data_IF_951284235661
#
_entry.id   IF_951284235661
#
_cell.length_a   1.000
_cell.length_b   1.000
_cell.length_c   1.000
_cell.angle_alpha   90.00
_cell.angle_beta   90.00
_cell.angle_gamma   90.00
#
_symmetry.space_group_name_H-M   'P 1'
#
loop_
_entity.id
_entity.type
_entity.pdbx_description
1 polymer ?
#
# COMPACT_ATOMS: atom_id res chain seq x y z
N UNK A 1 13.56 -15.33 19.88
CA UNK A 1 12.38 -14.66 19.05
C UNK A 1 13.23 -14.35 17.79
N UNK A 2 13.42 -15.27 16.31
CA UNK A 2 13.54 -14.50 15.55
C UNK A 2 11.99 -14.28 14.62
N UNK A 3 11.65 -13.24 13.99
CA UNK A 3 10.89 -12.36 13.18
C UNK A 3 11.39 -12.44 11.67
N UNK A 4 10.37 -12.18 10.80
CA UNK A 4 10.99 -11.45 9.30
C UNK A 4 10.14 -10.87 9.02
N UNK A 5 10.43 -9.92 8.23
CA UNK A 5 8.91 -9.27 7.85
C UNK A 5 9.84 -8.23 6.27
N UNK A 6 9.07 -7.57 5.81
CA UNK A 6 9.11 -6.78 4.61
C UNK A 6 8.99 -5.13 5.17
N UNK A 7 9.70 -4.97 6.22
CA UNK A 7 9.50 -3.74 7.44
C UNK A 7 10.42 -3.40 8.37
N UNK A 8 11.23 -2.46 8.43
CA UNK A 8 12.43 -2.56 9.66
C UNK A 8 11.47 -2.09 10.65
N UNK A 9 10.34 -2.44 11.08
CA UNK A 9 9.32 -1.42 12.41
C UNK A 9 9.29 -2.57 13.25
N UNK A 10 9.10 -3.98 12.63
CA UNK A 10 9.28 -5.13 13.59
C UNK A 10 10.59 -5.29 14.79
N UNK A 11 11.81 -4.64 13.70
CA UNK A 11 13.12 -4.50 15.00
C UNK A 11 12.39 -3.70 15.88
N UNK A 12 11.78 -2.08 15.95
CA UNK A 12 11.40 -1.00 16.71
C UNK A 12 10.07 -2.21 17.96
N UNK A 13 9.65 -2.47 17.00
CA UNK A 13 8.26 -2.84 17.94
C UNK A 13 8.64 -4.32 19.23
N UNK A 14 9.77 -4.77 18.81
CA UNK A 14 9.75 -6.33 19.59
C UNK A 14 10.31 -5.60 21.15
N UNK A 15 11.04 -4.76 21.55
CA UNK A 15 11.70 -4.72 22.68
C UNK A 15 10.07 -3.75 23.22
N UNK A 16 9.71 -2.88 22.61
CA UNK A 16 8.08 -2.95 23.58
C UNK A 16 7.71 -4.11 24.07
N UNK A 17 7.38 -5.12 23.45
CA UNK A 17 6.67 -5.91 23.43
C UNK A 17 7.82 -6.77 24.85
N UNK A 18 9.35 -6.86 24.93
CA UNK A 18 9.34 -7.13 25.65
C UNK A 18 9.25 -6.54 26.98
N UNK A 19 9.00 -5.15 26.83
CA UNK A 19 8.88 -4.32 28.12
C UNK A 19 6.99 -4.49 28.81
N UNK A 20 6.78 -4.98 27.88
CA UNK A 20 4.84 -5.58 28.07
C UNK A 20 4.83 -6.52 28.77
N UNK A 21 6.07 -7.34 28.45
CA UNK A 21 5.47 -8.96 29.08
C UNK A 21 6.37 -8.96 30.08
N UNK A 22 7.52 -7.74 30.36
CA UNK A 22 8.11 -7.33 31.35
C UNK A 22 7.42 -6.96 32.93
N UNK A 23 6.57 -5.83 32.38
CA UNK A 23 5.40 -5.80 33.23
C UNK A 23 4.51 -6.91 33.72
N UNK A 24 3.97 -7.61 33.34
CA UNK A 24 3.12 -9.02 33.37
C UNK A 24 4.06 -9.83 34.58
N UNK A 25 5.18 -10.68 34.12
CA UNK A 25 6.13 -11.25 34.66
C UNK A 25 7.69 -10.35 34.35
N UNK A 26 8.25 -10.02 35.67
CA UNK A 26 9.68 -9.62 35.66
C UNK A 26 10.55 -9.91 35.13
N UNK A 27 10.56 -11.81 35.53
CA UNK A 27 11.33 -12.42 35.22
C UNK A 27 11.34 -12.94 33.89
N UNK A 28 10.45 -12.36 32.74
CA UNK A 28 10.64 -12.86 31.30
C UNK A 28 11.66 -11.96 30.79
N UNK A 29 12.61 -13.02 29.98
CA UNK A 29 14.25 -12.79 29.29
C UNK A 29 13.97 -13.63 28.00
N UNK A 30 13.53 -12.75 27.32
CA UNK A 30 13.92 -12.92 26.20
C UNK A 30 14.75 -12.14 24.47
N UNK A 31 16.23 -12.68 23.76
CA UNK A 31 16.54 -12.52 23.42
C UNK A 31 15.71 -12.54 21.54
N UNK A 32 15.73 -11.20 20.96
CA UNK A 32 15.30 -11.41 19.38
C UNK A 32 16.32 -10.84 18.33
N UNK A 33 15.51 -11.49 17.29
CA UNK A 33 16.26 -10.28 15.68
C UNK A 33 14.86 -10.50 15.31
N UNK A 34 15.15 -9.34 14.44
CA UNK A 34 13.93 -9.12 13.13
C UNK A 34 15.14 -8.69 12.23
N UNK A 35 14.48 -9.59 10.63
CA UNK A 35 15.40 -9.79 9.73
C UNK A 35 14.46 -9.19 8.77
N UNK A 36 14.98 -8.41 7.62
CA UNK A 36 14.20 -7.48 6.81
C UNK A 36 15.15 -7.54 5.15
N UNK A 37 14.56 -8.83 4.49
CA UNK A 37 15.14 -9.24 3.07
C UNK A 37 14.00 -8.11 2.19
N UNK A 38 14.90 -7.85 1.12
CA UNK A 38 14.34 -7.09 0.14
C UNK A 38 13.42 -7.89 -0.74
N UNK A 39 12.08 -7.74 -0.97
CA UNK A 39 11.04 -7.74 -1.78
C UNK A 39 10.98 -9.14 -1.90
N UNK A 40 10.75 -10.14 -2.94
CA UNK A 40 10.39 -11.23 -2.97
C UNK A 40 11.37 -12.67 -2.45
N UNK A 41 12.53 -11.52 -2.13
CA UNK A 41 13.27 -13.15 -1.33
C UNK A 41 13.02 -13.38 0.13
N UNK A 42 11.46 -12.46 0.58
CA UNK A 42 11.12 -13.24 1.87
C UNK A 42 10.29 -14.29 2.03
N UNK A 43 9.96 -14.60 0.64
CA UNK A 43 9.00 -15.88 0.28
C UNK A 43 10.41 -17.08 -0.23
N UNK A 44 10.96 -16.79 -0.66
CA UNK A 44 12.22 -17.98 -0.64
C UNK A 44 12.82 -17.92 0.64
N UNK A 45 13.01 -17.73 1.53
CA UNK A 45 14.01 -17.40 2.91
C UNK A 45 12.50 -18.18 3.56
N UNK A 46 11.05 -18.19 3.48
CA UNK A 46 9.85 -18.80 4.41
C UNK A 46 9.70 -19.93 3.74
N UNK A 47 10.03 -20.15 2.22
CA UNK A 47 9.51 -21.29 1.62
C UNK A 47 10.99 -22.49 2.02
N UNK A 48 12.53 -21.82 2.31
CA UNK A 48 13.87 -22.67 2.32
C UNK A 48 13.58 -22.94 3.98
N UNK A 49 13.33 -21.75 4.81
CA UNK A 49 12.67 -22.26 6.25
C UNK A 49 11.49 -23.60 6.51
N UNK A 50 10.60 -23.38 5.67
CA UNK A 50 9.39 -24.78 5.93
C UNK A 50 10.20 -26.23 5.94
N UNK A 51 11.08 -26.18 5.07
CA UNK A 51 11.68 -27.42 5.02
C UNK A 51 12.49 -27.92 5.94
N UNK A 52 12.49 -27.37 7.00
CA UNK A 52 12.90 -27.77 8.56
C UNK A 52 12.23 -28.46 9.31
N UNK A 53 12.46 -29.03 10.13
CA UNK A 53 11.58 -29.72 11.30
C UNK A 53 11.12 -28.82 12.07
N UNK A 54 12.03 -27.97 12.66
CA UNK A 54 11.52 -26.65 13.10
C UNK A 54 12.36 -25.44 12.45
N UNK A 55 11.71 -24.35 12.42
CA UNK A 55 12.35 -23.61 11.63
C UNK A 55 12.85 -22.44 12.37
N UNK A 56 13.13 -21.42 11.79
CA UNK A 56 14.20 -20.74 12.11
C UNK A 56 12.98 -19.53 12.73
N UNK A 57 12.14 -19.07 11.95
CA UNK A 57 11.51 -17.62 12.70
C UNK A 57 10.43 -18.42 13.08
N UNK A 58 9.90 -17.53 13.97
CA UNK A 58 8.40 -17.68 14.78
C UNK A 58 7.33 -16.80 13.80
N UNK A 59 7.63 -16.28 12.98
CA UNK A 59 6.51 -15.52 12.16
C UNK A 59 7.08 -14.49 11.04
N UNK A 60 5.82 -13.94 10.61
CA UNK A 60 6.39 -12.99 9.84
C UNK A 60 5.12 -12.06 9.59
N UNK A 61 5.78 -10.44 8.98
CA UNK A 61 5.03 -9.62 8.43
C UNK A 61 5.39 -9.39 7.03
N UNK A 62 4.73 -9.60 6.01
CA UNK A 62 4.59 -9.35 4.91
C UNK A 62 3.57 -8.51 3.87
N UNK A 63 3.80 -7.80 2.69
CA UNK A 63 3.22 -7.98 2.17
C UNK A 63 2.73 -8.19 0.62
N UNK A 64 2.13 -7.82 -0.18
CA UNK A 64 1.64 -8.78 -1.45
C UNK A 64 0.78 -9.75 -1.43
N UNK A 65 -0.72 -9.43 -0.96
CA UNK A 65 -1.59 -10.69 -1.29
C UNK A 65 -1.45 -11.30 -1.91
N UNK A 66 -1.53 -11.70 -3.30
CA UNK A 66 -1.36 -12.28 -4.19
C UNK A 66 -0.32 -13.86 -3.78
N UNK A 67 0.78 -13.27 -3.81
CA UNK A 67 2.18 -14.00 -3.37
C UNK A 67 1.57 -14.59 -2.09
N UNK A 68 1.53 -14.25 -1.14
CA UNK A 68 0.93 -14.79 0.18
C UNK A 68 -0.06 -15.90 -0.13
N UNK A 69 -1.25 -15.43 -0.77
CA UNK A 69 -2.58 -16.48 -1.25
C UNK A 69 -1.68 -17.77 -2.10
N UNK A 70 -1.02 -17.39 -3.30
CA UNK A 70 -0.61 -18.34 -4.15
C UNK A 70 0.61 -19.60 -3.71
N UNK A 71 1.96 -18.80 -2.94
CA UNK A 71 2.86 -19.40 -2.38
C UNK A 71 2.95 -19.78 -1.13
N UNK A 72 2.02 -18.62 -0.01
CA UNK A 72 2.56 -19.46 1.28
C UNK A 72 1.45 -19.75 1.96
N UNK A 73 -0.10 -19.25 1.91
CA UNK A 73 -0.92 -20.01 2.93
C UNK A 73 -1.55 -20.96 2.21
N UNK A 74 -2.22 -20.98 1.01
CA UNK A 74 -2.27 -22.52 0.15
C UNK A 74 -1.20 -23.52 -0.28
N UNK A 75 0.13 -23.12 0.24
CA UNK A 75 0.88 -24.43 0.89
C UNK A 75 1.19 -24.62 2.29
N UNK A 76 0.45 -24.26 3.02
CA UNK A 76 0.69 -24.82 4.37
C UNK A 76 1.74 -23.99 4.92
N UNK A 77 2.62 -23.50 4.56
CA UNK A 77 4.03 -22.42 5.24
C UNK A 77 3.45 -21.47 6.05
N UNK A 78 2.49 -20.88 5.75
CA UNK A 78 2.39 -19.64 6.94
C UNK A 78 0.40 -20.14 7.72
N UNK A 79 0.56 -19.98 8.98
CA UNK A 79 -0.98 -20.41 9.59
C UNK A 79 -1.42 -18.93 10.12
N UNK A 80 -2.27 -18.09 9.42
CA UNK A 80 -3.32 -17.79 10.43
C UNK A 80 -3.75 -17.54 11.64
N UNK A 81 -2.97 -16.42 12.69
CA UNK A 81 -3.74 -16.14 14.16
C UNK A 81 -4.38 -15.41 14.14
N UNK A 82 -5.90 -15.47 14.11
CA UNK A 82 -6.72 -13.69 14.45
C UNK A 82 -6.94 -13.54 15.92
N UNK A 83 -6.14 -12.69 16.91
CA UNK A 83 -6.69 -12.65 17.64
C UNK A 83 -8.16 -11.95 18.28
N UNK A 84 -8.87 -12.70 19.57
CA UNK A 84 -10.00 -12.47 19.77
C UNK A 84 -10.46 -10.67 19.91
N UNK A 85 -9.77 -10.52 20.72
CA UNK A 85 -9.88 -9.13 20.53
C UNK A 85 -9.79 -7.84 19.25
N UNK A 86 -8.82 -8.26 18.59
CA UNK A 86 -9.19 -7.43 17.31
C UNK A 86 -10.67 -7.93 16.30
N UNK A 87 -10.77 -9.39 16.59
CA UNK A 87 -11.85 -9.83 15.74
C UNK A 87 -13.21 -9.10 16.32
N UNK A 88 -13.05 -9.15 17.64
CA UNK A 88 -14.18 -8.24 18.24
C UNK A 88 -14.40 -6.87 18.07
N UNK A 89 -13.39 -5.90 17.86
CA UNK A 89 -13.14 -4.81 17.51
C UNK A 89 -13.91 -4.59 16.05
N UNK A 90 -13.45 -5.64 15.01
CA UNK A 90 -14.14 -5.62 13.76
C UNK A 90 -15.53 -6.20 13.63
N UNK A 91 -16.19 -6.79 14.57
CA UNK A 91 -17.76 -7.12 14.64
C UNK A 91 -17.96 -8.20 13.97
N UNK A 92 -16.52 -9.54 14.14
CA UNK A 92 -16.76 -10.67 13.83
C UNK A 92 -16.27 -11.67 15.03
N UNK A 93 -15.91 -12.36 14.84
CA UNK A 93 -15.32 -13.99 15.57
C UNK A 93 -13.83 -14.53 14.61
N UNK A 94 -12.83 -14.85 15.27
CA UNK A 94 -11.96 -15.25 14.67
C UNK A 94 -12.11 -16.41 14.16
N UNK A 95 -12.89 -17.34 14.83
CA UNK A 95 -13.63 -18.71 13.86
C UNK A 95 -14.60 -18.69 12.18
N UNK A 96 -14.86 -17.27 12.12
CA UNK A 96 -15.74 -16.48 11.02
C UNK A 96 -14.61 -15.94 10.01
N UNK A 97 -13.74 -15.09 10.91
CA UNK A 97 -12.87 -14.19 10.09
C UNK A 97 -11.90 -15.83 8.83
N UNK A 98 -12.06 -15.28 7.50
CA UNK A 98 -11.17 -16.41 6.55
C UNK A 98 -10.06 -15.58 6.13
N UNK A 99 -10.44 -14.39 6.67
CA UNK A 99 -9.28 -13.18 5.33
C UNK A 99 -7.41 -13.66 6.53
N UNK A 100 -7.02 -13.03 5.84
CA UNK A 100 -5.53 -12.91 6.63
C UNK A 100 -5.41 -11.63 7.40
N UNK A 101 -5.24 -11.82 8.51
CA UNK A 101 -4.83 -10.63 9.72
C UNK A 101 -4.04 -9.28 9.07
N UNK A 102 -4.66 -8.61 8.83
CA UNK A 102 -3.79 -7.23 8.41
C UNK A 102 -3.63 -6.46 9.92
N UNK A 103 -1.92 -5.98 9.79
CA UNK A 103 -1.62 -5.16 10.84
C UNK A 103 -2.00 -3.72 10.90
N UNK A 104 -2.05 -3.30 9.54
CA UNK A 104 -2.43 -2.15 9.00
C UNK A 104 -2.26 -2.25 7.59
N UNK A 105 -3.23 -0.84 6.92
CA UNK A 105 -3.06 -0.67 5.57
C UNK A 105 -2.35 0.86 5.42
N UNK A 106 -1.62 0.57 4.11
CA UNK A 106 -0.93 1.48 3.51
C UNK A 106 -1.13 2.23 2.37
N UNK A 107 -0.77 3.02 1.88
CA UNK A 107 -1.48 4.09 0.71
C UNK A 107 -0.15 4.41 0.15
N UNK A 108 -0.15 4.13 -0.90
CA UNK A 108 0.51 4.69 -2.47
C UNK A 108 -0.26 5.56 -3.41
N UNK A 109 0.06 7.06 -2.84
CA UNK A 109 -0.90 7.92 -3.34
C UNK A 109 -0.53 9.25 -5.03
N UNK A 110 -1.34 9.41 -5.53
CA UNK A 110 -0.71 10.03 -6.54
C UNK A 110 -0.07 11.53 -6.32
N UNK A 111 0.85 11.79 -6.64
CA UNK A 111 1.27 13.20 -5.85
C UNK A 111 2.21 13.66 -6.84
N UNK A 112 2.10 15.09 -7.24
CA UNK A 112 2.87 15.71 -8.17
C UNK A 112 3.51 16.91 -7.78
N UNK A 113 5.05 17.22 -8.06
CA UNK A 113 5.77 18.71 -7.60
C UNK A 113 4.83 19.92 -8.13
N UNK A 114 4.42 20.72 -7.56
CA UNK A 114 3.47 22.04 -7.21
C UNK A 114 4.45 23.15 -7.96
N UNK A 115 6.22 23.41 -7.72
CA UNK A 115 6.69 24.29 -7.79
C UNK A 115 6.46 24.92 -9.78
N UNK A 116 6.00 24.07 -10.56
CA UNK A 116 5.63 24.45 -11.92
C UNK A 116 4.00 24.86 -11.88
N UNK A 117 3.68 25.28 -13.41
CA UNK A 117 2.03 25.57 -13.40
C UNK A 117 1.07 24.29 -13.55
N UNK A 118 1.60 23.06 -13.72
CA UNK A 118 0.98 21.95 -13.87
C UNK A 118 -0.10 21.47 -12.84
N UNK A 119 -1.71 20.94 -12.96
CA UNK A 119 -2.16 20.20 -12.10
C UNK A 119 -2.82 19.26 -12.86
N UNK A 120 -3.68 18.11 -11.71
CA UNK A 120 -3.68 16.82 -12.18
C UNK A 120 -5.21 17.22 -11.59
N UNK A 121 -5.86 17.12 -12.58
CA UNK A 121 -7.44 17.11 -12.11
C UNK A 121 -8.44 15.63 -11.97
N UNK A 122 -7.88 15.18 -12.98
CA UNK A 122 -8.38 13.53 -13.14
C UNK A 122 -7.07 12.43 -13.05
N UNK A 123 -7.65 11.22 -12.50
CA UNK A 123 -6.59 10.68 -12.69
C UNK A 123 -6.51 9.95 -14.50
N UNK A 124 -6.88 9.74 -15.02
CA UNK A 124 -6.68 9.63 -16.80
C UNK A 124 -5.40 10.80 -17.25
N UNK A 125 -5.07 12.37 -16.35
CA UNK A 125 -3.89 13.11 -16.51
C UNK A 125 -2.91 12.59 -16.68
N UNK A 126 -2.50 11.47 -15.70
CA UNK A 126 -1.15 10.67 -15.30
C UNK A 126 -1.04 9.44 -16.15
N UNK A 127 -1.64 9.77 -17.79
CA UNK A 127 -1.88 9.03 -18.50
C UNK A 127 -1.78 9.82 -20.19
N UNK A 128 -1.99 11.08 -19.23
CA UNK A 128 -1.87 11.64 -21.10
C UNK A 128 -0.62 11.71 -21.76
N UNK A 129 -0.78 12.31 -22.95
CA UNK A 129 0.41 12.41 -23.69
C UNK A 129 1.46 13.19 -23.27
N UNK A 130 3.01 12.35 -23.42
CA UNK A 130 4.12 12.64 -22.74
C UNK A 130 4.09 13.13 -21.22
N UNK A 131 3.24 12.36 -21.02
CA UNK A 131 3.25 11.95 -19.55
C UNK A 131 3.91 11.15 -18.60
N UNK A 132 4.98 10.67 -17.68
CA UNK A 132 6.12 9.77 -17.37
C UNK A 132 6.17 9.33 -16.09
N UNK A 133 4.95 8.99 -15.13
CA UNK A 133 4.58 9.23 -13.93
C UNK A 133 5.88 8.54 -13.22
N UNK A 134 6.44 9.03 -12.23
CA UNK A 134 7.09 7.86 -11.55
C UNK A 134 6.70 6.85 -10.83
N UNK A 135 7.45 5.81 -10.92
CA UNK A 135 6.91 4.72 -9.70
C UNK A 135 7.79 3.48 -9.87
N UNK A 136 7.61 2.75 -8.89
CA UNK A 136 7.95 1.81 -8.63
C UNK A 136 8.52 0.08 -9.74
N UNK A 137 9.35 -0.16 -10.34
CA UNK A 137 9.31 -0.93 -11.09
C UNK A 137 8.46 -2.10 -10.37
N UNK A 138 7.43 -2.46 -11.87
CA UNK A 138 6.62 -3.32 -11.40
C UNK A 138 7.14 -4.90 -11.65
N UNK A 139 8.38 -5.21 -11.94
CA UNK A 139 8.74 -6.60 -12.06
C UNK A 139 9.99 -6.94 -11.54
N UNK A 140 10.07 -5.92 -10.56
CA UNK A 140 10.77 -6.27 -9.21
C UNK A 140 10.32 -5.92 -7.80
N UNK A 141 9.09 -5.09 -7.84
CA UNK A 141 8.22 -5.15 -6.68
C UNK A 141 6.50 -4.89 -7.22
N UNK A 142 6.09 -6.16 -6.46
CA UNK A 142 4.76 -6.59 -7.16
C UNK A 142 3.18 -6.06 -6.43
N UNK A 143 3.99 -5.28 -5.20
CA UNK A 143 2.75 -4.23 -4.89
C UNK A 143 2.04 -3.13 -5.31
N UNK A 144 3.10 -3.10 -6.70
CA UNK A 144 2.51 -1.97 -7.38
C UNK A 144 1.91 -2.68 -8.82
N UNK A 145 2.51 -3.67 -9.14
CA UNK A 145 1.79 -4.77 -10.04
C UNK A 145 -0.29 -5.46 -9.48
N UNK A 146 0.02 -5.51 -8.11
CA UNK A 146 -1.49 -5.48 -7.91
C UNK A 146 -2.15 -4.87 -7.79
N UNK A 147 -1.81 -3.69 -7.80
CA UNK A 147 -2.53 -2.27 -8.00
C UNK A 147 -3.21 -2.63 -9.69
N UNK A 148 -2.09 -2.72 -10.51
CA UNK A 148 -2.93 -2.52 -11.62
C UNK A 148 -3.91 -3.70 -11.76
N UNK A 149 -3.64 -5.15 -10.89
CA UNK A 149 -4.87 -6.20 -10.97
C UNK A 149 -5.88 -5.67 -10.44
N UNK A 150 -6.12 -4.75 -10.03
CA UNK A 150 -7.12 -4.84 -8.38
C UNK A 150 -7.64 -3.43 -9.74
N UNK A 151 -7.46 -2.52 -10.77
CA UNK A 151 -8.41 -1.74 -11.56
C UNK A 151 -8.88 -2.51 -12.31
N UNK A 152 -8.58 -3.89 -12.64
CA UNK A 152 -9.74 -4.53 -13.41
C UNK A 152 -10.72 -4.89 -13.21
N UNK A 153 -11.03 -4.53 -11.50
CA UNK A 153 -12.20 -5.10 -10.88
C UNK A 153 -13.39 -4.54 -11.11
N UNK A 154 -14.33 -4.73 -11.33
CA UNK A 154 -15.51 -4.02 -12.00
C UNK A 154 -16.03 -2.74 -11.33
N UNK A 155 -15.84 -2.61 -10.57
CA UNK A 155 -16.05 -1.62 -9.05
C UNK A 155 -14.93 -0.66 -9.45
N UNK A 156 -13.79 -0.99 -9.42
CA UNK A 156 -12.73 -0.20 -10.12
C UNK A 156 -12.28 0.43 -11.28
N UNK A 157 -13.02 -0.56 -12.28
CA UNK A 157 -12.56 -0.28 -13.79
C UNK A 157 -13.95 0.56 -14.01
N UNK A 158 -15.06 0.71 -13.49
CA UNK A 158 -16.06 1.79 -12.97
C UNK A 158 -15.92 3.03 -12.47
N UNK A 159 -15.10 3.16 -11.87
CA UNK A 159 -14.17 4.82 -11.17
C UNK A 159 -13.61 4.92 -12.79
N UNK A 160 -12.73 4.28 -13.17
CA UNK A 160 -12.03 4.11 -14.38
C UNK A 160 -12.51 5.08 -15.66
N UNK A 161 -14.16 4.59 -16.02
CA UNK A 161 -14.73 5.31 -16.72
C UNK A 161 -15.86 6.60 -16.19
N UNK A 162 -16.15 6.43 -15.07
CA UNK A 162 -16.79 7.68 -14.68
C UNK A 162 -15.81 8.80 -14.60
N UNK A 163 -14.62 8.58 -14.04
CA UNK A 163 -13.25 9.66 -14.34
C UNK A 163 -12.99 9.64 -15.63
N UNK A 164 -13.19 8.64 -16.71
CA UNK A 164 -13.02 9.04 -18.51
C UNK A 164 -14.28 9.73 -18.49
N UNK A 165 -15.35 10.15 -18.59
CA UNK A 165 -16.79 10.57 -18.92
C UNK A 165 -16.76 12.41 -18.21
N UNK A 166 -15.97 12.84 -17.44
CA UNK A 166 -15.64 14.09 -17.07
C UNK A 166 -14.64 14.32 -17.87
N UNK A 167 -14.29 13.74 -18.49
CA UNK A 167 -13.17 14.82 -19.09
C UNK A 167 -13.96 15.59 -20.35
N UNK A 168 -13.06 16.69 -20.38
CA UNK A 168 -13.79 17.11 -22.03
C UNK A 168 -13.21 16.56 -23.08
N UNK A 169 -14.62 16.80 -24.00
CA UNK A 169 -14.59 16.15 -25.42
C UNK A 169 -13.23 16.29 -25.99
N UNK A 170 -12.37 16.95 -25.96
CA UNK A 170 -10.94 16.78 -26.80
C UNK A 170 -9.79 15.79 -25.87
N UNK A 171 -9.82 15.58 -24.55
CA UNK A 171 -9.33 14.74 -24.09
C UNK A 171 -9.88 13.46 -24.16
N UNK A 172 -11.30 12.97 -23.99
CA UNK A 172 -12.03 11.41 -24.56
C UNK A 172 -11.39 11.47 -25.53
N UNK A 173 -11.40 12.20 -26.95
CA UNK A 173 -10.97 11.96 -28.13
C UNK A 173 -9.38 11.38 -28.13
N UNK A 174 -8.84 11.73 -27.50
CA UNK A 174 -7.53 11.35 -27.27
C UNK A 174 -7.83 9.55 -26.53
N UNK A 175 -8.29 9.48 -25.76
CA UNK A 175 -8.10 8.39 -25.10
C UNK A 175 -9.06 7.30 -25.67
N UNK A 176 -10.25 7.64 -26.81
CA UNK A 176 -11.13 6.72 -27.19
C UNK A 176 -10.25 5.69 -27.97
N UNK A 177 -9.74 5.86 -28.59
CA UNK A 177 -8.71 5.03 -29.52
C UNK A 177 -8.07 4.02 -29.01
N UNK A 178 -7.88 4.04 -27.54
CA UNK A 178 -7.41 2.69 -26.71
C UNK A 178 -8.15 1.89 -25.97
N UNK A 179 -9.15 2.69 -25.82
CA UNK A 179 -10.31 2.28 -25.05
C UNK A 179 -11.07 1.42 -25.84
N UNK A 180 -11.09 1.70 -27.05
CA UNK A 180 -12.05 0.85 -28.27
C UNK A 180 -10.75 -0.29 -28.59
N UNK A 181 -9.36 -0.21 -28.68
CA UNK A 181 -8.93 -1.63 -28.68
C UNK A 181 -8.56 -2.52 -27.68
N UNK A 182 -8.92 -1.85 -26.22
CA UNK A 182 -9.13 -3.10 -25.08
C UNK A 182 -10.55 -3.69 -25.39
N UNK A 183 -11.50 -3.07 -26.21
CA UNK A 183 -12.58 -4.38 -25.62
C UNK A 183 -12.35 -5.44 -26.34
N UNK A 184 -12.07 -5.81 -26.94
CA UNK A 184 -11.98 -7.24 -27.72
C UNK A 184 -10.72 -7.69 -26.26
N UNK A 185 -9.53 -7.20 -26.26
CA UNK A 185 -9.10 -7.52 -25.38
C UNK A 185 -9.69 -8.19 -23.46
N UNK A 186 -10.26 -6.89 -23.32
CA UNK A 186 -10.94 -7.21 -22.37
C UNK A 186 -12.04 -8.12 -21.97
N UNK A 187 -12.38 -9.11 -22.88
CA UNK A 187 -13.70 -9.76 -23.59
C UNK A 187 -12.72 -11.11 -23.27
N UNK A 188 -11.67 -10.94 -24.01
CA UNK A 188 -10.18 -12.78 -24.03
C UNK A 188 -10.37 -12.63 -22.52
N UNK A 189 -9.93 -11.67 -21.68
CA UNK A 189 -9.34 -12.03 -20.15
C UNK A 189 -10.68 -11.83 -19.15
N UNK A 190 -12.01 -11.85 -20.13
CA UNK A 190 -13.64 -12.23 -18.79
C UNK A 190 -13.44 -11.28 -17.81
N UNK A 191 -13.24 -9.90 -18.40
CA UNK A 191 -13.56 -8.80 -17.89
C UNK A 191 -14.86 -8.22 -17.68
N UNK A 192 -15.46 -7.23 -16.83
CA UNK A 192 -16.71 -6.88 -16.76
C UNK A 192 -16.64 -5.83 -17.68
N UNK A 193 -17.94 -5.38 -18.09
CA UNK A 193 -18.35 -4.10 -18.97
C UNK A 193 -17.51 -3.07 -19.34
N UNK A 194 -16.71 -2.09 -17.97
CA UNK A 194 -16.01 -1.61 -18.02
C UNK A 194 -14.59 -2.07 -17.77
N UNK A 195 -14.21 -2.85 -18.29
CA UNK A 195 -12.78 -3.60 -18.27
C UNK A 195 -12.04 -2.89 -19.52
N UNK A 196 -12.34 -2.60 -20.57
CA UNK A 196 -11.72 -2.00 -21.60
C UNK A 196 -11.34 -0.74 -20.66
N UNK A 197 -11.49 0.16 -20.19
CA UNK A 197 -10.98 1.42 -19.29
C UNK A 197 -10.11 1.00 -18.77
N UNK A 198 -10.23 0.11 -17.98
CA UNK A 198 -9.01 -0.40 -17.25
C UNK A 198 -7.83 -0.77 -17.68
N UNK A 199 -7.88 -1.66 -19.04
CA UNK A 199 -6.90 -2.17 -19.72
C UNK A 199 -6.45 -0.87 -20.17
N UNK A 200 -7.02 0.04 -20.94
CA UNK A 200 -6.44 1.06 -21.51
C UNK A 200 -5.71 1.53 -20.72
N UNK A 201 -6.26 2.27 -19.45
CA UNK A 201 -5.26 2.65 -17.92
C UNK A 201 -4.44 2.19 -17.99
N UNK A 202 -4.29 0.79 -17.69
CA UNK A 202 -3.12 -0.03 -17.70
C UNK A 202 -2.28 -0.17 -19.12
N UNK A 203 -2.56 0.23 -19.83
CA UNK A 203 -1.51 0.30 -21.05
C UNK A 203 -0.97 1.49 -21.32
N UNK A 204 -1.67 2.72 -20.66
CA UNK A 204 -0.96 3.37 -21.11
C UNK A 204 -0.23 4.13 -20.23
N UNK A 205 -0.15 3.65 -18.58
CA UNK A 205 0.73 3.89 -17.42
C UNK A 205 1.59 2.69 -17.75
N UNK A 206 1.87 1.57 -17.98
CA UNK A 206 2.61 0.47 -17.98
C UNK A 206 3.79 1.00 -19.62
N UNK A 207 3.38 2.09 -20.50
CA UNK A 207 3.91 1.87 -21.78
C UNK A 207 4.67 3.28 -21.54
N UNK A 208 4.15 4.39 -20.25
CA UNK A 208 4.41 5.13 -20.17
C UNK A 208 5.86 5.67 -18.56
N UNK A 209 5.23 5.06 -17.72
CA UNK A 209 5.75 5.43 -16.47
C UNK A 209 7.44 4.93 -16.67
N UNK A 210 8.13 6.35 -15.51
CA UNK A 210 9.68 6.06 -15.51
C UNK A 210 9.76 4.73 -13.90
N UNK A 211 10.14 3.81 -14.49
CA UNK A 211 11.04 2.45 -13.31
C UNK A 211 11.73 2.87 -12.47
N UNK A 212 11.02 3.29 -11.16
CA UNK A 212 12.18 3.68 -9.95
C UNK A 212 12.11 2.41 -9.41
N UNK A 213 13.19 2.45 -8.21
CA UNK A 213 13.91 1.29 -7.23
C UNK A 213 13.05 1.10 -5.87
N UNK A 214 12.75 2.40 -5.58
CA UNK A 214 12.18 2.74 -4.14
C UNK A 214 11.54 3.46 -4.09
N UNK A 215 10.14 3.48 -3.44
CA UNK A 215 9.24 4.60 -3.18
C UNK A 215 10.43 6.15 -2.43
N UNK A 216 11.28 6.12 -1.73
CA UNK A 216 12.10 6.71 -0.98
C UNK A 216 13.01 8.03 -2.49
N UNK A 217 13.40 6.98 -3.36
CA UNK A 217 13.67 8.02 -4.45
C UNK A 217 12.77 8.80 -5.20
N UNK A 218 11.11 8.49 -5.43
CA UNK A 218 10.62 8.86 -5.78
C UNK A 218 9.97 10.37 -4.82
N UNK A 219 9.98 10.17 -3.86
CA UNK A 219 9.36 11.16 -3.05
C UNK A 219 10.63 12.02 -2.73
N UNK A 220 11.94 11.84 -2.52
CA UNK A 220 13.72 12.84 -2.49
C UNK A 220 13.01 13.42 -4.08
N UNK A 221 12.72 13.18 -5.46
CA UNK A 221 12.69 13.96 -6.29
C UNK A 221 11.73 14.88 -6.62
N UNK A 222 10.51 14.49 -6.40
CA UNK A 222 8.77 15.22 -6.10
C UNK A 222 9.33 16.43 -4.88
N UNK A 223 10.12 16.32 -3.59
CA UNK A 223 10.16 17.13 -3.00
C UNK A 223 11.10 18.41 -3.37
N UNK A 224 11.89 18.18 -4.61
CA UNK A 224 12.85 19.37 -5.04
C UNK A 224 12.48 19.99 -6.54
N UNK A 225 12.87 21.34 -5.98
CA UNK A 225 12.09 22.17 -7.00
C UNK A 225 12.50 22.20 -8.25
N UNK A 226 12.96 21.41 -8.05
CA UNK A 226 13.63 21.35 -9.59
C UNK A 226 13.51 20.26 -10.53
N UNK A 227 12.27 19.24 -10.02
CA UNK A 227 11.30 18.39 -10.63
C UNK A 227 10.26 18.64 -11.12
N UNK A 228 9.99 20.06 -11.14
CA UNK A 228 8.54 20.71 -11.90
C UNK A 228 7.74 19.90 -12.57
N UNK A 229 6.53 19.49 -12.31
CA UNK A 229 5.45 19.45 -13.05
C UNK A 229 5.60 17.63 -13.03
N UNK A 230 6.61 17.15 -12.39
CA UNK A 230 7.05 15.80 -12.45
C UNK A 230 5.67 15.38 -11.19
N UNK A 231 5.33 13.82 -11.28
CA UNK A 231 4.42 13.65 -10.58
C UNK A 231 5.00 11.53 -10.07
N UNK A 232 3.90 11.17 -9.33
CA UNK A 232 4.50 9.73 -9.45
C UNK A 232 3.21 9.03 -8.53
N UNK A 233 3.48 8.06 -7.93
CA UNK A 233 2.32 7.14 -7.35
C UNK A 233 3.60 6.43 -6.22
N UNK A 234 3.13 6.74 -4.99
CA UNK A 234 4.39 6.36 -3.82
C UNK A 234 3.48 6.10 -2.63
N UNK A 235 4.63 5.63 -1.64
CA UNK A 235 3.54 5.18 -0.44
C UNK A 235 3.79 6.88 0.19
N UNK A 236 2.57 6.66 0.95
CA UNK A 236 2.51 8.76 1.35
C UNK A 236 3.73 8.60 2.65
N UNK A 237 3.63 7.89 3.70
CA UNK A 237 4.40 7.67 4.64
C UNK A 237 5.79 8.42 4.65
N UNK A 238 6.33 8.10 3.05
CA UNK A 238 7.60 9.07 2.58
C UNK A 238 7.94 10.43 3.01
N UNK A 239 6.43 11.04 3.30
CA UNK A 239 7.06 12.39 3.66
C UNK A 239 7.03 12.77 4.74
N UNK A 240 7.38 12.09 5.61
CA UNK A 240 7.30 12.23 7.05
C UNK A 240 8.96 12.70 7.37
N UNK A 241 9.55 11.90 6.42
CA UNK A 241 11.24 11.56 6.50
C UNK A 241 11.79 12.78 5.50
N UNK A 242 11.37 13.80 4.90
CA UNK A 242 11.73 15.09 4.26
C UNK A 242 12.47 15.60 5.08
N UNK A 243 13.97 15.80 4.52
CA UNK A 243 14.69 16.95 5.65
C UNK A 243 14.49 18.45 4.49
N UNK A 244 14.17 18.86 5.34
CA UNK A 244 14.01 20.33 4.70
C UNK A 244 15.05 21.14 4.27
N UNK A 245 15.34 21.93 3.49
CA UNK A 245 16.40 22.62 2.43
C UNK A 245 15.72 23.84 1.92
N UNK A 246 16.86 25.04 0.69
CA UNK A 246 16.22 25.50 0.18
C UNK A 246 15.77 25.23 -0.99
N UNK A 247 15.91 24.03 -1.53
CA UNK A 247 15.63 23.58 -2.56
C UNK A 247 14.39 22.13 -2.06
N UNK A 248 14.40 21.48 -1.18
CA UNK A 248 13.80 20.39 -0.88
C UNK A 248 12.82 20.89 0.54
N UNK A 249 11.74 20.78 -0.20
CA UNK A 249 10.47 20.84 0.70
C UNK A 249 8.99 20.37 0.47
N UNK A 250 8.65 19.86 1.76
CA UNK A 250 6.59 19.51 1.63
C UNK A 250 5.56 20.35 1.06
N UNK A 251 6.20 21.23 0.64
CA UNK A 251 5.75 22.47 -0.08
C UNK A 251 5.32 22.59 -1.04
N UNK A 252 6.45 21.60 -1.64
CA UNK A 252 6.83 21.90 -3.58
C UNK A 252 5.97 20.86 -4.03
N UNK A 253 4.93 20.01 -3.22
CA UNK A 253 4.30 18.35 -3.20
C UNK A 253 3.12 18.82 -3.35
N UNK A 254 1.66 18.62 -4.07
CA UNK A 254 0.45 18.18 -3.67
C UNK A 254 0.50 16.93 -4.00
N UNK A 255 -0.58 16.51 -3.20
CA UNK A 255 -1.75 15.08 -3.09
C UNK A 255 -2.54 15.17 -4.02
N UNK A 256 -2.67 14.59 -5.28
CA UNK A 256 -3.53 15.12 -6.78
C UNK A 256 -4.86 14.42 -5.72
N UNK A 257 -5.52 13.90 -5.39
CA UNK A 257 -6.85 13.62 -4.49
C UNK A 257 -7.28 14.67 -3.58
N UNK A 258 -6.29 15.82 -3.11
CA UNK A 258 -6.64 16.39 -2.30
C UNK A 258 -6.89 17.81 -3.04
N UNK A 259 -6.87 18.30 -4.25
CA UNK A 259 -7.37 18.94 -4.97
C UNK A 259 -9.28 18.97 -5.11
N UNK A 260 -9.18 20.62 -5.21
CA UNK A 260 -10.91 20.48 -4.99
C UNK A 260 -11.56 20.06 -6.75
N UNK A 261 -12.38 18.91 -7.01
CA UNK A 261 -12.83 18.66 -7.88
C UNK A 261 -12.08 17.68 -8.91
N UNK A 262 -11.06 16.77 -7.98
CA UNK A 262 -10.15 15.66 -8.20
C UNK A 262 -11.21 14.48 -8.77
N UNK A 263 -11.04 13.84 -9.83
CA UNK A 263 -11.63 12.82 -10.15
C UNK A 263 -11.13 11.24 -10.58
N UNK A 264 -11.61 10.35 -10.04
CA UNK A 264 -10.98 9.17 -10.03
C UNK A 264 -10.21 8.93 -9.03
N UNK A 265 -9.44 7.68 -9.60
CA UNK A 265 -8.68 6.99 -8.70
C UNK A 265 -7.66 7.88 -7.79
N UNK A 266 -7.78 8.10 -6.21
CA UNK A 266 -6.70 8.61 -5.74
C UNK A 266 -5.03 8.06 -5.66
N UNK A 267 -5.67 6.85 -5.11
CA UNK A 267 -4.46 5.89 -4.79
C UNK A 267 -4.75 4.40 -4.94
N UNK A 268 -4.08 3.55 -3.86
CA UNK A 268 -3.79 2.17 -3.93
C UNK A 268 -3.08 2.18 -2.69
N UNK A 269 -4.63 1.05 -1.68
CA UNK A 269 -4.19 0.76 -0.39
C UNK A 269 -3.76 -0.59 -0.27
N UNK A 270 -3.05 -0.83 0.75
CA UNK A 270 -2.90 -2.60 0.70
C UNK A 270 -2.10 -2.85 2.05
N UNK A 271 -2.21 -4.21 2.44
CA UNK A 271 -1.36 -4.38 3.79
C UNK A 271 -0.83 -4.97 4.44
N UNK A 272 -0.17 -4.45 5.55
CA UNK A 272 0.91 -5.56 5.68
C UNK A 272 -0.02 -6.56 6.54
N UNK A 273 0.55 -7.66 7.12
CA UNK A 273 0.12 -9.06 7.08
C UNK A 273 1.10 -10.07 7.59
N UNK A 274 -0.02 -9.91 8.97
CA UNK A 274 0.79 -11.21 10.30
C UNK A 274 0.38 -12.58 10.13
N UNK A 275 1.54 -13.21 10.18
CA UNK A 275 1.07 -14.81 9.68
C UNK A 275 2.28 -15.31 11.34
N UNK A 276 1.99 -16.12 11.58
CA UNK A 276 2.69 -17.61 12.44
C UNK A 276 3.60 -18.47 11.32
N UNK A 277 4.86 -18.32 11.37
CA UNK A 277 5.19 -19.64 10.66
C UNK A 277 4.69 -21.33 11.17
N UNK A 278 4.42 -22.16 10.14
CA UNK A 278 3.86 -23.65 10.36
C UNK A 278 4.82 -24.42 11.21
N UNK A 279 6.20 -24.00 11.54
CA UNK A 279 7.16 -24.93 11.63
C UNK A 279 7.41 -23.57 12.77
N UNK A 280 7.23 -22.78 13.23
CA UNK A 280 7.34 -21.55 14.27
C UNK A 280 8.11 -22.29 15.58
N UNK A 281 9.23 -22.30 16.05
CA UNK A 281 9.94 -22.65 17.21
C UNK A 281 9.18 -21.65 18.79
N UNK A 282 8.69 -20.94 18.43
CA UNK A 282 7.91 -20.21 19.25
C UNK A 282 6.30 -19.58 18.93
N UNK A 283 5.59 -20.55 18.57
CA UNK A 283 4.07 -20.39 17.81
C UNK A 283 3.58 -19.55 19.02
N UNK A 284 3.89 -19.74 20.20
CA UNK A 284 2.76 -19.22 21.58
C UNK A 284 3.10 -17.46 21.88
N UNK A 285 4.59 -17.21 21.53
CA UNK A 285 5.10 -16.53 21.71
C UNK A 285 4.63 -15.11 20.51
N UNK A 286 4.53 -15.68 19.61
CA UNK A 286 4.76 -15.27 18.25
C UNK A 286 2.85 -14.57 18.36
N UNK A 287 2.03 -15.62 18.56
CA UNK A 287 0.50 -15.32 18.89
C UNK A 287 -0.02 -14.31 19.40
N UNK A 288 1.41 -13.89 20.84
CA UNK A 288 1.23 -13.01 21.71
C UNK A 288 2.03 -11.61 21.43
N UNK A 289 2.44 -11.81 20.65
CA UNK A 289 2.98 -10.49 19.49
C UNK A 289 2.29 -10.02 18.70
N UNK A 290 1.58 -10.60 17.94
CA UNK A 290 0.58 -10.77 17.05
C UNK A 290 -0.14 -9.58 17.48
N UNK A 291 -1.38 -10.50 18.75
CA UNK A 291 -1.64 -9.67 19.71
C UNK A 291 -1.99 -8.71 20.17
N UNK A 292 -0.79 -8.48 20.83
CA UNK A 292 0.23 -7.14 21.31
C UNK A 292 -0.03 -6.03 20.35
N UNK A 293 0.51 -5.88 18.76
CA UNK A 293 0.92 -5.26 18.21
C UNK A 293 -0.83 -4.66 17.51
N UNK A 294 -2.06 -5.60 17.41
CA UNK A 294 -2.71 -5.56 16.31
C UNK A 294 -4.09 -4.77 17.21
N UNK A 295 -3.86 -5.33 18.76
CA UNK A 295 -4.81 -5.09 19.87
C UNK A 295 -4.71 -3.80 21.03
N UNK A 296 -3.74 -3.37 20.83
CA UNK A 296 -2.97 -2.46 21.66
C UNK A 296 -2.36 -0.82 20.58
N UNK A 297 -2.98 0.42 21.22
CA UNK A 297 -2.26 1.57 20.77
C UNK A 297 -0.33 1.32 21.27
N UNK A 298 0.24 0.58 21.96
CA UNK A 298 1.60 0.65 22.76
C UNK A 298 2.02 -0.18 21.53
N UNK A 299 1.54 -1.32 21.46
CA UNK A 299 1.92 -2.62 20.14
C UNK A 299 1.89 -1.81 18.99
N UNK A 300 0.84 -1.20 18.75
CA UNK A 300 0.90 -0.28 17.10
C UNK A 300 1.39 0.54 16.89
N UNK A 301 2.58 1.49 18.12
CA UNK A 301 2.61 2.79 18.42
C UNK A 301 4.66 2.46 17.41
N UNK A 302 4.63 1.44 17.15
CA UNK A 302 6.06 1.97 16.06
C UNK A 302 5.69 1.51 15.32
N UNK A 303 4.12 1.31 14.42
CA UNK A 303 3.91 1.45 12.89
C UNK A 303 3.16 2.42 12.73
N UNK A 304 2.10 3.11 13.62
CA UNK A 304 1.37 4.05 13.22
C UNK A 304 1.36 5.56 13.65
N UNK A 305 2.95 6.04 13.71
CA UNK A 305 2.99 7.15 13.90
C UNK A 305 2.64 8.52 13.32
N UNK A 306 2.14 8.13 12.04
CA UNK A 306 2.58 9.04 10.74
C UNK A 306 1.13 8.72 9.62
N UNK A 307 1.37 9.46 8.80
CA UNK A 307 0.29 9.38 8.38
C UNK A 307 0.76 7.72 7.15
N UNK A 308 -0.61 7.82 6.64
CA UNK A 308 -0.18 6.79 5.42
C UNK A 308 -0.57 4.95 5.74
N UNK A 309 -0.55 5.10 6.94
CA UNK A 309 -0.55 3.71 7.71
C UNK A 309 -1.53 3.47 8.58
N UNK A 310 -2.30 3.08 8.52
CA UNK A 310 -3.81 2.79 9.66
C UNK A 310 -4.03 1.63 9.82
N UNK A 311 -4.31 1.09 11.63
CA UNK A 311 -4.52 0.28 12.21
C UNK A 311 -5.38 -0.11 11.54
N UNK A 312 -5.87 -1.53 11.48
CA UNK A 312 -6.82 -2.57 10.88
C UNK A 312 -7.44 -2.94 12.21
N UNK A 313 -7.41 -2.19 13.39
CA UNK A 313 -8.42 -2.57 14.58
C UNK A 313 -9.06 -1.16 14.87
N UNK A 314 -10.47 -0.76 14.62
CA UNK A 314 -10.57 0.11 14.61
C UNK A 314 -10.91 1.35 16.52
N UNK A 315 -10.51 0.36 17.62
CA UNK A 315 -10.41 0.87 18.70
C UNK A 315 -8.65 1.48 18.63
N UNK A 316 -7.92 0.55 18.15
CA UNK A 316 -6.27 0.65 17.97
C UNK A 316 -6.12 2.46 17.17
N UNK A 317 -6.99 2.55 15.76
CA UNK A 317 -7.10 3.73 14.92
C UNK A 317 -7.77 4.47 15.71
N UNK A 318 -9.10 4.76 16.25
CA UNK A 318 -9.11 5.84 16.93
C UNK A 318 -8.52 6.33 18.36
N UNK A 319 -7.18 5.53 18.80
CA UNK A 319 -6.39 6.29 20.13
C UNK A 319 -5.61 6.80 19.23
N UNK A 320 -4.98 6.49 18.12
CA UNK A 320 -3.91 6.66 17.14
C UNK A 320 -4.62 7.86 16.45
N UNK A 321 -5.34 8.00 16.00
CA UNK A 321 -5.94 9.08 15.07
C UNK A 321 -5.79 10.39 15.98
N UNK A 322 -6.79 10.28 16.99
CA UNK A 322 -6.29 11.46 17.92
C UNK A 322 -5.61 12.00 18.56
N UNK A 323 -4.03 11.58 17.97
CA UNK A 323 -3.16 12.50 18.38
C UNK A 323 -2.53 12.47 16.61
N UNK A 324 -2.49 12.34 15.70
CA UNK A 324 -2.04 12.08 14.75
C UNK A 324 -2.12 13.15 13.78
N UNK A 325 -3.06 13.73 13.70
CA UNK A 325 -3.01 15.56 13.84
C UNK A 325 -2.25 16.11 14.05
N UNK A 326 -1.49 16.07 15.25
CA UNK A 326 -1.32 17.16 16.02
C UNK A 326 0.26 16.60 15.72
N UNK A 327 0.36 15.88 15.34
CA UNK A 327 2.23 15.18 15.12
C UNK A 327 2.94 15.66 14.21
N UNK A 328 1.70 15.89 13.33
CA UNK A 328 3.10 16.01 11.84
C UNK A 328 2.71 17.08 10.66
N UNK A 329 1.92 18.25 11.48
CA UNK A 329 1.90 19.65 11.11
C UNK A 329 0.71 19.90 10.51
N UNK A 330 -0.36 18.91 10.24
CA UNK A 330 -1.67 18.98 9.21
C UNK A 330 -2.42 20.04 9.52
N UNK A 331 -3.22 19.89 10.82
CA UNK A 331 -4.01 20.88 11.53
C UNK A 331 -3.45 21.39 13.08
N UNK A 332 -3.70 22.22 12.88
CA UNK A 332 -3.61 23.11 14.04
C UNK A 332 -4.34 23.30 15.18
N UNK A 333 -4.70 23.21 16.75
CA UNK A 333 -5.22 22.93 17.92
C UNK A 333 -6.21 23.74 17.68
N UNK A 334 -6.83 24.70 17.05
CA UNK A 334 -7.89 25.85 16.43
C UNK A 334 -8.43 25.14 15.38
N UNK A 335 -8.06 23.73 14.66
CA UNK A 335 -8.92 23.48 13.84
C UNK A 335 -8.68 23.88 11.99
N UNK A 336 -7.40 25.03 12.19
CA UNK A 336 -6.93 25.20 10.85
C UNK A 336 -6.03 24.81 9.97
N UNK A 337 -6.15 24.48 9.03
CA UNK A 337 -5.17 23.92 8.18
C UNK A 337 -3.61 24.74 8.20
N UNK A 338 -2.90 23.83 8.79
CA UNK A 338 -1.11 24.58 8.74
C UNK A 338 -0.79 24.29 7.56
N UNK A 339 0.51 24.84 7.50
CA UNK A 339 1.48 25.25 6.41
C UNK A 339 1.82 23.74 5.43
N UNK A 340 2.10 22.63 5.98
CA UNK A 340 2.14 21.40 5.18
C UNK A 340 0.44 20.77 5.03
N UNK A 341 0.01 21.23 4.06
CA UNK A 341 -0.86 20.89 3.22
C UNK A 341 -0.98 19.02 2.75
N UNK A 342 0.46 18.93 2.06
CA UNK A 342 0.61 17.35 1.88
C UNK A 342 1.14 16.52 2.45
N UNK A 343 1.02 16.40 3.80
CA UNK A 343 1.13 15.71 5.13
C UNK A 343 0.35 16.06 5.95
N UNK A 344 -0.79 16.74 5.59
CA UNK A 344 -2.22 16.59 6.08
C UNK A 344 -3.05 15.35 5.72
N UNK A 345 -2.85 14.39 6.84
CA UNK A 345 -3.24 13.02 6.39
C UNK A 345 -4.77 13.19 6.64
N UNK A 346 -5.65 12.47 5.87
CA UNK A 346 -6.88 12.58 6.03
C UNK A 346 -8.16 11.71 6.31
N UNK A 347 -6.80 10.85 6.85
CA UNK A 347 -7.27 9.57 7.28
C UNK A 347 -8.06 8.15 6.81
N UNK A 348 -8.34 6.97 7.28
CA UNK A 348 -8.65 6.24 6.20
C UNK A 348 -9.83 6.15 5.85
N UNK A 349 -10.93 6.33 6.49
CA UNK A 349 -12.37 6.89 6.22
C UNK A 349 -12.30 8.28 4.92
N UNK A 350 -11.67 8.93 5.53
CA UNK A 350 -11.72 9.79 4.11
C UNK A 350 -10.93 9.62 2.96
N UNK A 351 -9.80 8.28 2.72
CA UNK A 351 -9.64 7.83 1.35
C UNK A 351 -9.99 6.87 1.21
N UNK A 352 -10.95 6.05 2.00
CA UNK A 352 -11.55 5.31 1.34
C UNK A 352 -13.15 5.32 0.51
N UNK A 353 -13.84 6.17 0.82
CA UNK A 353 -14.98 7.39 1.09
C UNK A 353 -14.69 8.34 -0.23
N UNK A 354 -13.89 8.94 -0.09
CA UNK A 354 -13.80 11.02 -0.80
C UNK A 354 -12.19 10.44 -1.47
N UNK A 355 -11.31 10.12 -1.23
CA UNK A 355 -10.07 9.58 -1.79
C UNK A 355 -9.90 8.68 -2.88
N UNK A 356 -10.78 7.95 -2.96
CA UNK A 356 -11.13 6.92 -3.87
C UNK A 356 -9.88 5.95 -3.88
N UNK A 357 -9.50 5.53 -2.71
CA UNK A 357 -8.52 4.57 -3.06
C UNK A 357 -8.98 3.03 -3.36
N UNK A 358 -7.90 2.70 -4.25
CA UNK A 358 -8.20 1.23 -4.60
C UNK A 358 -7.54 0.31 -3.29
N UNK A 359 -8.09 -0.45 -3.38
CA UNK A 359 -8.09 -1.78 -1.85
C UNK A 359 -7.61 -3.09 -2.28
N UNK A 360 -6.28 -3.18 -1.90
CA UNK A 360 -5.90 -4.75 -1.94
C UNK A 360 -6.99 -6.16 -1.52
N UNK A 361 -7.22 -6.76 -2.89
CA UNK A 361 -8.31 -7.58 -2.43
C UNK A 361 -7.03 -9.20 -3.10
N UNK A 362 -6.50 -10.11 -1.59
CA UNK A 362 -5.54 -10.95 -2.29
C UNK A 362 -5.74 -11.87 -2.77
N UNK A 363 -7.31 -12.42 -2.80
CA UNK A 363 -8.06 -13.19 -3.45
C UNK A 363 -8.12 -12.97 -5.07
N UNK A 364 -8.77 -11.86 -5.40
CA UNK A 364 -9.15 -11.07 -6.64
C UNK A 364 -7.46 -10.86 -7.52
N UNK A 365 -6.27 -10.69 -6.59
CA UNK A 365 -5.47 -10.49 -6.87
C UNK A 365 -4.31 -12.03 -7.58
N UNK A 366 -4.56 -12.96 -6.68
CA UNK A 366 -4.18 -13.92 -7.31
C UNK A 366 -4.89 -15.09 -8.62
N UNK A 367 -6.54 -14.22 -8.60
CA UNK A 367 -7.43 -15.27 -9.67
C UNK A 367 -6.70 -14.88 -11.22
N UNK A 368 -6.81 -13.12 -10.96
CA UNK A 368 -6.23 -12.63 -12.48
C UNK A 368 -4.79 -12.75 -12.54
N UNK A 369 -4.17 -13.14 -11.45
CA UNK A 369 -2.46 -12.88 -12.01
C UNK A 369 -2.06 -13.92 -13.13
N UNK A 370 -2.87 -15.00 -13.64
CA UNK A 370 -2.19 -15.57 -14.72
C UNK A 370 -2.71 -14.85 -16.09
N UNK A 371 -3.62 -14.11 -16.28
CA UNK A 371 -4.34 -13.52 -17.39
C UNK A 371 -4.25 -12.33 -17.55
N UNK A 372 -4.56 -11.49 -16.44
CA UNK A 372 -4.42 -9.71 -16.61
C UNK A 372 -2.96 -9.76 -16.44
N UNK A 373 -2.07 -10.26 -15.57
CA UNK A 373 -0.84 -10.71 -15.63
C UNK A 373 0.48 -10.85 -16.73
N UNK A 374 -0.28 -11.96 -17.22
CA UNK A 374 0.49 -12.16 -18.39
C UNK A 374 0.52 -11.08 -19.34
N UNK A 375 -0.71 -10.59 -19.72
CA UNK A 375 -1.00 -9.80 -20.24
C UNK A 375 0.12 -8.44 -20.17
N UNK A 376 0.13 -8.13 -19.12
CA UNK A 376 0.92 -6.61 -18.82
C UNK A 376 2.26 -7.26 -18.97
N UNK A 377 2.81 -8.16 -19.03
CA UNK A 377 4.09 -9.01 -19.19
C UNK A 377 4.10 -8.58 -20.76
N UNK A 378 3.06 -8.67 -21.73
CA UNK A 378 3.31 -8.55 -23.40
C UNK A 378 3.05 -6.94 -23.73
N UNK A 379 3.21 -5.81 -22.72
CA UNK A 379 3.30 -4.72 -23.07
C UNK A 379 4.51 -3.91 -23.15
N UNK A 380 4.69 -2.72 -23.92
CA UNK A 380 5.92 -2.51 -24.02
C UNK A 380 6.19 -1.41 -23.08
N UNK A 381 7.54 -1.64 -21.95
CA UNK A 381 7.89 -0.42 -20.93
C UNK A 381 8.30 0.82 -21.37
N UNK A 382 7.87 1.43 -20.71
CA UNK A 382 9.05 2.98 -21.14
C UNK A 382 10.39 2.68 -20.53
N UNK A 383 11.41 3.31 -21.40
CA UNK A 383 12.79 3.07 -21.24
C UNK A 383 13.22 4.63 -21.26
N UNK A 384 13.25 5.43 -19.75
CA UNK A 384 14.03 6.72 -20.36
C UNK A 384 15.39 6.68 -20.81
N UNK A 385 15.69 6.99 -21.65
CA UNK A 385 16.82 6.90 -23.24
C UNK A 385 18.07 7.69 -21.94
#
# INVERSE_FOLDING_TARGET
>A
FYGVGNSSRGKSALPLFIEYLQSIDPSYNMEFEWQQPKNNKIFDQLTADSLKGTGTFAMTLIQDGNQIESKMVQTGILDTFIPKDWADANGTTADAYTGFLPLQTLNKVFMYNCVGDKTYDNCWDFVAEGEHGLFMDIDSEIVGKNFLYMLTRDDYAAWLKESFEALSADEQAYFQPTIAEMESEAADLGLGADGAYALAWIKLWVESYNAQTDDGPICNTLVDASAKDQFGLLVYSKLRSVEESSSVSVNNIKVAAYEDGYQGIGGYGYCHYLFVTDNSPLPWTACAFIAYMTCTADGFSAWGKDMGGYSSNPTVAEETEANFHHSIGGMAEDGTTVEFAAKNDRGYEWWTTNGKLVLEDPEYCADVAFTVGSWIEMLSKYSAG
#
